data_IF_449837910817
#
_entry.id   IF_449837910817
#
_cell.length_a   1.000
_cell.length_b   1.000
_cell.length_c   1.000
_cell.angle_alpha   90.00
_cell.angle_beta   90.00
_cell.angle_gamma   90.00
#
_symmetry.space_group_name_H-M   'P 1'
#
loop_
_entity.id
_entity.type
_entity.pdbx_description
1 polymer ?
#
# COMPACT_ATOMS: atom_id res chain seq x y z
N UNK A 1 -23.88 2.88 12.94
CA UNK A 1 -22.29 3.50 12.77
C UNK A 1 -21.96 1.95 13.16
N UNK A 2 -21.26 0.83 12.18
CA UNK A 2 -20.12 -0.34 11.88
C UNK A 2 -18.90 0.39 13.08
N UNK A 3 -18.68 -0.17 13.88
CA UNK A 3 -17.79 0.01 14.91
C UNK A 3 -16.55 -0.32 13.84
N UNK A 4 -15.76 0.58 13.83
CA UNK A 4 -14.31 0.59 12.74
C UNK A 4 -14.09 -0.49 13.48
N UNK A 5 -13.31 -2.04 13.31
CA UNK A 5 -12.56 -2.99 13.66
C UNK A 5 -10.66 -2.59 13.90
N UNK A 6 -10.51 -2.13 14.54
CA UNK A 6 -9.07 -1.55 14.74
C UNK A 6 -7.59 -2.62 14.33
N UNK A 7 -7.39 -2.56 13.38
CA UNK A 7 -6.99 -3.93 12.87
C UNK A 7 -5.21 -3.32 13.05
N UNK A 8 -4.34 -4.05 14.10
CA UNK A 8 -3.51 -3.45 14.36
C UNK A 8 -2.02 -3.69 12.80
N UNK A 9 -0.99 -2.81 12.61
CA UNK A 9 -0.09 -3.16 11.60
C UNK A 9 0.71 -4.30 11.10
N UNK A 10 0.73 -5.30 12.17
CA UNK A 10 1.23 -6.72 12.33
C UNK A 10 0.18 -7.69 11.27
N UNK A 11 -1.27 -7.20 11.61
CA UNK A 11 -2.38 -7.94 11.28
C UNK A 11 -2.14 -7.90 9.44
N UNK A 12 -2.44 -6.25 9.29
CA UNK A 12 -2.33 -6.12 7.87
C UNK A 12 -1.45 -6.22 7.10
N UNK A 13 -0.06 -6.14 7.54
CA UNK A 13 0.79 -6.69 7.04
C UNK A 13 0.54 -8.68 6.82
N UNK A 14 0.36 -9.28 7.88
CA UNK A 14 0.10 -10.79 7.38
C UNK A 14 -0.87 -10.78 5.90
N UNK A 15 -2.03 -9.77 6.51
CA UNK A 15 -3.27 -10.07 5.35
C UNK A 15 -2.69 -9.51 4.02
N UNK A 16 -1.83 -8.34 3.92
CA UNK A 16 -1.30 -8.23 2.66
C UNK A 16 -0.81 -9.34 1.76
N UNK A 17 0.32 -10.04 2.29
CA UNK A 17 0.75 -10.74 2.02
C UNK A 17 0.06 -12.23 1.77
N UNK A 18 -0.58 -12.67 3.07
CA UNK A 18 -0.98 -14.13 2.84
C UNK A 18 -2.72 -14.06 3.00
N UNK A 19 -2.94 -13.05 3.24
CA UNK A 19 -5.26 -13.32 3.25
C UNK A 19 -5.73 -12.52 2.53
N UNK A 20 -5.29 -13.06 1.07
CA UNK A 20 -6.07 -11.82 0.42
C UNK A 20 -7.63 -12.11 0.42
N UNK A 21 -8.38 -13.17 0.89
CA UNK A 21 -9.59 -13.38 1.35
C UNK A 21 -10.21 -12.04 2.79
N UNK A 22 -9.55 -12.26 3.23
CA UNK A 22 -9.74 -11.00 4.54
C UNK A 22 -9.33 -9.45 3.72
N UNK A 23 -9.08 -9.24 2.07
CA UNK A 23 -8.61 -8.14 1.90
C UNK A 23 -10.13 -7.12 2.05
N UNK A 24 -11.31 -7.91 1.94
CA UNK A 24 -12.99 -7.06 2.33
C UNK A 24 -12.49 -6.08 3.65
N UNK A 25 -11.85 -6.47 4.64
CA UNK A 25 -11.41 -5.97 6.11
C UNK A 25 -10.54 -4.71 5.87
N UNK A 26 -9.41 -4.80 4.98
CA UNK A 26 -9.22 -3.85 4.23
C UNK A 26 -9.49 -2.66 3.58
N UNK A 27 -10.42 -3.03 2.91
CA UNK A 27 -10.82 -2.12 1.92
C UNK A 27 -11.41 -0.89 2.03
N UNK A 28 -12.29 -1.41 3.19
CA UNK A 28 -13.57 -0.33 3.97
C UNK A 28 -12.39 0.54 5.47
N UNK A 29 -11.17 0.15 5.51
CA UNK A 29 -10.95 1.46 6.10
C UNK A 29 -10.59 2.81 5.73
N UNK A 30 -10.73 3.47 6.30
CA UNK A 30 -10.17 5.04 5.66
C UNK A 30 -8.98 5.15 5.38
N UNK A 31 -8.66 5.69 4.28
CA UNK A 31 -7.34 6.32 3.59
C UNK A 31 -6.31 6.70 4.56
N UNK A 32 -6.45 7.21 5.81
CA UNK A 32 -5.87 7.97 6.44
C UNK A 32 -5.34 7.01 6.97
N UNK A 33 -5.91 5.58 7.11
CA UNK A 33 -5.17 4.32 7.88
C UNK A 33 -4.46 3.37 7.19
N UNK A 34 -4.85 3.66 5.62
CA UNK A 34 -3.74 2.89 4.85
C UNK A 34 -2.50 3.44 4.62
N UNK A 35 -2.82 5.32 4.55
CA UNK A 35 -1.54 6.11 4.29
C UNK A 35 -0.84 5.88 5.45
N UNK A 36 -1.35 5.66 6.90
CA UNK A 36 -0.58 5.34 8.43
C UNK A 36 0.38 4.10 8.50
N UNK A 37 -0.38 3.08 7.00
CA UNK A 37 0.25 1.61 7.18
C UNK A 37 1.62 1.98 6.28
N UNK A 38 0.88 2.24 5.02
CA UNK A 38 2.73 2.79 4.33
C UNK A 38 3.57 3.44 4.37
N UNK A 39 2.99 4.33 5.32
CA UNK A 39 4.22 5.37 6.05
C UNK A 39 5.27 4.37 7.01
N UNK A 40 4.28 3.64 7.38
CA UNK A 40 5.24 2.88 8.61
C UNK A 40 6.22 1.67 8.18
N UNK A 41 5.25 0.75 6.80
CA UNK A 41 6.33 -0.02 6.08
C UNK A 41 7.27 0.31 5.05
N UNK A 42 7.56 1.96 5.14
CA UNK A 42 8.51 2.91 4.91
C UNK A 42 9.47 3.16 5.09
N UNK A 43 9.29 3.63 6.48
CA UNK A 43 10.35 3.65 7.73
C UNK A 43 10.59 2.35 8.03
N UNK A 44 10.59 1.31 7.83
CA UNK A 44 11.07 0.28 8.24
C UNK A 44 11.82 -0.86 6.79
N UNK A 45 11.36 -0.08 5.39
CA UNK A 45 11.86 -0.35 4.52
C UNK A 45 13.38 0.43 4.57
N UNK A 46 13.30 1.86 4.88
CA UNK A 46 14.37 2.86 4.59
C UNK A 46 15.56 2.87 5.83
N UNK A 47 14.80 2.09 6.74
CA UNK A 47 15.76 1.81 7.81
C UNK A 47 16.60 0.68 7.56
N UNK A 48 16.16 -0.46 6.96
CA UNK A 48 16.88 -1.14 6.53
C UNK A 48 18.13 -1.29 5.44
N UNK A 49 17.04 -0.36 4.25
CA UNK A 49 18.09 -0.28 3.22
C UNK A 49 19.45 0.81 3.42
N UNK A 50 19.01 1.61 4.20
CA UNK A 50 20.30 2.90 4.91
C UNK A 50 21.54 1.80 5.46
N UNK A 51 20.66 0.96 6.28
CA UNK A 51 21.75 0.35 7.57
C UNK A 51 22.60 -0.40 5.97
N UNK A 52 22.26 -1.23 5.08
CA UNK A 52 22.66 -2.25 4.18
C UNK A 52 23.73 -0.60 3.32
N UNK A 53 23.32 0.36 2.76
CA UNK A 53 24.12 1.25 2.15
C UNK A 53 24.90 2.05 3.25
N UNK A 54 25.02 2.14 4.25
CA UNK A 54 26.35 2.31 5.28
C UNK A 54 27.15 1.97 5.61
N UNK A 55 26.57 0.43 5.51
CA UNK A 55 27.70 -0.46 5.94
C UNK A 55 28.54 -0.77 4.18
N UNK A 56 28.15 -0.65 3.31
CA UNK A 56 28.70 -0.64 1.80
C UNK A 56 29.71 0.98 1.90
N UNK A 57 29.32 1.80 2.44
CA UNK A 57 29.77 3.02 2.13
C UNK A 57 31.41 2.82 3.69
N UNK A 58 31.23 2.42 4.52
CA UNK A 58 32.08 2.18 5.15
C UNK A 58 32.91 1.15 5.24
N UNK A 59 32.36 0.28 3.66
CA UNK A 59 33.91 -0.65 3.68
C UNK A 59 34.82 0.24 2.53
N UNK A 60 33.80 1.75 1.92
CA UNK A 60 34.62 1.83 0.42
C UNK A 60 35.43 3.10 1.42
N UNK A 61 35.22 3.71 3.02
CA UNK A 61 35.73 4.75 3.53
C UNK A 61 37.16 3.56 3.63
N UNK A 62 37.04 2.66 4.26
CA UNK A 62 38.02 2.08 4.74
C UNK A 62 39.05 1.81 3.86
N UNK A 63 39.06 1.38 1.76
CA UNK A 63 39.46 1.31 1.16
C UNK A 63 40.28 1.99 0.70
N UNK A 64 39.54 3.25 0.65
CA UNK A 64 39.52 4.97 0.43
C UNK A 64 41.03 5.22 1.15
N UNK A 65 40.68 5.21 2.74
CA UNK A 65 41.55 5.40 3.85
C UNK A 65 42.89 4.55 3.72
N UNK A 66 43.21 3.19 3.69
CA UNK A 66 44.19 2.34 3.30
C UNK A 66 44.75 2.52 1.89
N UNK A 67 44.34 3.11 0.61
CA UNK A 67 44.98 3.54 -0.16
C UNK A 67 45.32 4.67 -0.35
N UNK A 68 45.20 5.56 0.79
CA UNK A 68 45.62 7.11 0.92
C UNK A 68 47.06 6.65 1.86
N UNK A 69 46.95 5.68 2.55
CA UNK A 69 48.02 5.80 3.76
C UNK A 69 49.38 4.92 2.97
N UNK A 70 49.13 4.33 1.80
CA UNK A 70 50.34 3.03 1.09
C UNK A 70 50.84 3.93 0.17
N UNK A 71 49.81 4.47 -0.93
CA UNK A 71 50.15 5.13 -1.33
C UNK A 71 50.27 6.78 -2.00
N UNK A 72 49.69 7.18 -1.15
CA UNK A 72 50.17 8.84 -1.42
C UNK A 72 50.51 9.28 -0.54
N UNK A 73 51.95 10.15 -0.62
CA UNK A 73 53.07 10.68 -0.18
C UNK A 73 52.43 11.68 0.95
N UNK A 74 51.96 12.95 -0.57
CA UNK A 74 51.38 14.17 0.18
C UNK A 74 49.95 14.43 0.28
N UNK A 75 48.90 14.79 0.55
CA UNK A 75 47.70 15.46 0.47
C UNK A 75 47.58 16.94 0.75
N UNK A 76 47.44 17.95 -0.13
CA UNK A 76 47.40 18.85 0.73
C UNK A 76 45.57 19.63 -0.36
N UNK A 77 44.77 20.23 0.83
CA UNK A 77 43.65 21.42 0.16
C UNK A 77 44.15 22.45 0.32
N UNK A 78 43.89 23.33 -0.18
CA UNK A 78 44.25 24.79 0.01
C UNK A 78 43.68 25.89 -0.70
N UNK A 79 42.46 26.53 -0.62
CA UNK A 79 41.85 27.10 -1.25
C UNK A 79 41.33 27.12 -2.61
N UNK A 80 40.45 25.96 -2.37
CA UNK A 80 39.88 24.97 -3.63
C UNK A 80 40.71 24.28 -4.62
N UNK A 81 41.98 24.09 -4.44
CA UNK A 81 42.70 23.72 -4.67
C UNK A 81 43.15 22.50 -4.32
N UNK A 82 43.44 21.03 -4.71
CA UNK A 82 43.45 19.95 -4.01
C UNK A 82 45.41 19.49 -4.93
N UNK A 83 46.09 19.35 -4.23
CA UNK A 83 47.27 18.87 -4.62
C UNK A 83 47.94 17.29 -3.51
N UNK A 84 48.48 16.51 -4.71
CA UNK A 84 48.19 14.75 -4.14
C UNK A 84 49.66 14.70 -5.25
N UNK A 85 50.28 14.15 -4.33
CA UNK A 85 52.19 13.64 -4.64
C UNK A 85 51.92 12.30 -3.95
N UNK A 86 52.18 11.09 -5.19
CA UNK A 86 52.69 9.85 -5.23
C UNK A 86 54.26 9.77 -4.74
N UNK A 87 54.30 8.47 -4.55
CA UNK A 87 56.13 8.09 -4.56
C UNK A 87 56.43 7.75 -5.78
N UNK A 88 55.32 7.48 -6.80
CA UNK A 88 56.50 7.03 -8.26
C UNK A 88 55.79 7.69 -8.83
N UNK A 89 54.86 8.47 -9.32
CA UNK A 89 54.33 8.85 -10.44
C UNK A 89 53.31 10.45 -10.11
N UNK A 90 53.08 11.06 -11.05
CA UNK A 90 52.12 12.02 -10.71
C UNK A 90 50.85 11.73 -10.96
N UNK A 91 50.32 10.91 -11.69
CA UNK A 91 49.13 10.37 -12.03
C UNK A 91 49.06 8.96 -11.67
N UNK A 92 47.88 8.77 -11.02
CA UNK A 92 47.05 7.40 -10.31
C UNK A 92 45.70 7.27 -11.24
N UNK A 93 46.10 6.16 -11.56
CA UNK A 93 45.15 5.51 -12.12
C UNK A 93 44.71 3.69 -11.98
N UNK A 94 43.69 3.93 -11.08
CA UNK A 94 43.24 2.60 -9.93
C UNK A 94 42.20 2.16 -10.46
N UNK A 95 41.46 0.92 -10.27
CA UNK A 95 40.35 0.20 -10.32
C UNK A 95 40.22 -0.14 -9.11
N UNK A 96 40.98 0.06 -8.04
CA UNK A 96 40.80 -0.72 -6.83
C UNK A 96 39.81 0.14 -5.49
N UNK A 97 39.46 1.18 -5.64
CA UNK A 97 38.71 2.17 -4.82
C UNK A 97 37.22 2.36 -4.36
N UNK A 98 36.75 1.75 -5.91
CA UNK A 98 35.20 1.78 -6.28
C UNK A 98 35.03 0.78 -7.41
N UNK A 99 34.49 0.23 -7.64
CA UNK A 99 33.88 -0.71 -8.63
C UNK A 99 33.81 0.12 -9.94
N UNK A 100 34.69 0.50 -10.07
CA UNK A 100 35.45 1.43 -11.45
C UNK A 100 36.58 2.27 -11.34
N UNK A 101 36.67 2.84 -12.33
CA UNK A 101 37.82 3.52 -12.72
C UNK A 101 37.91 5.38 -11.36
N UNK A 102 39.15 4.89 -11.06
CA UNK A 102 39.34 6.43 -10.92
C UNK A 102 41.14 6.92 -11.09
N UNK A 103 41.34 8.17 -11.54
CA UNK A 103 42.39 8.84 -12.34
C UNK A 103 42.03 9.91 -11.38
N UNK A 104 43.53 10.10 -10.62
CA UNK A 104 44.08 11.52 -10.02
C UNK A 104 45.21 11.89 -10.79
N UNK A 105 44.79 13.37 -11.21
CA UNK A 105 45.75 14.26 -11.41
C UNK A 105 46.00 15.56 -11.33
N UNK A 106 46.84 16.32 -10.47
CA UNK A 106 46.84 17.19 -9.57
C UNK A 106 47.71 17.76 -10.39
N UNK A 107 48.26 17.88 -11.47
CA UNK A 107 49.38 18.97 -12.05
C UNK A 107 49.04 19.61 -12.45
N UNK A 108 49.65 21.02 -12.28
CA UNK A 108 48.76 22.28 -12.84
C UNK A 108 49.52 22.08 -14.55
N UNK A 109 47.96 23.47 -15.21
CA UNK A 109 48.06 23.63 -16.30
C UNK A 109 47.63 22.42 -17.14
N UNK A 110 47.03 21.23 -16.71
CA UNK A 110 46.42 20.35 -17.41
C UNK A 110 45.86 20.63 -18.80
N UNK A 111 45.82 20.10 -20.22
CA UNK A 111 45.67 20.55 -21.11
C UNK A 111 44.04 19.87 -21.29
N UNK A 112 42.92 20.56 -22.06
CA UNK A 112 42.24 20.03 -22.21
C UNK A 112 42.09 18.41 -23.11
N UNK A 113 42.57 18.23 -23.97
CA UNK A 113 43.45 17.24 -24.55
C UNK A 113 43.24 16.01 -23.65
N UNK A 114 44.04 16.43 -22.39
CA UNK A 114 44.65 15.14 -21.80
C UNK A 114 43.14 15.25 -20.64
N UNK A 115 42.48 16.26 -19.97
CA UNK A 115 41.28 15.78 -19.67
C UNK A 115 40.41 14.87 -20.26
N UNK A 116 40.14 15.66 -21.49
CA UNK A 116 39.39 14.77 -22.57
C UNK A 116 39.89 13.25 -22.78
N UNK A 117 40.96 12.66 -22.39
CA UNK A 117 41.59 11.71 -22.58
C UNK A 117 40.77 11.17 -21.16
N UNK A 118 41.00 11.61 -20.15
CA UNK A 118 40.00 10.49 -18.62
C UNK A 118 38.95 10.55 -18.96
N UNK A 119 38.19 11.92 -19.27
CA UNK A 119 37.05 11.25 -19.42
C UNK A 119 36.42 10.30 -20.78
N UNK A 120 37.10 10.35 -21.51
CA UNK A 120 36.95 9.00 -22.86
C UNK A 120 37.22 7.81 -21.79
N UNK A 121 38.32 7.71 -20.88
CA UNK A 121 38.50 6.37 -20.15
C UNK A 121 37.76 5.88 -19.12
N UNK A 122 37.20 7.10 -18.70
CA UNK A 122 35.81 6.75 -17.43
C UNK A 122 35.00 6.72 -18.06
N UNK A 123 34.43 6.78 -19.03
CA UNK A 123 33.45 6.59 -19.92
C UNK A 123 32.92 5.02 -19.86
N UNK A 124 34.53 4.06 -20.14
CA UNK A 124 34.51 2.91 -20.12
C UNK A 124 33.60 1.89 -19.41
N UNK A 125 34.10 2.64 -17.65
CA UNK A 125 33.50 2.24 -16.69
C UNK A 125 32.18 2.18 -16.05
N UNK A 126 31.51 1.22 -15.78
CA UNK A 126 30.44 1.70 -15.11
C UNK A 126 30.14 2.63 -13.89
N UNK A 127 31.40 2.73 -12.92
CA UNK A 127 31.07 4.28 -12.71
C UNK A 127 32.98 4.74 -12.75
N UNK A 128 32.85 5.98 -12.71
CA UNK A 128 34.14 6.85 -13.01
C UNK A 128 34.44 7.58 -12.21
N UNK A 129 36.14 8.60 -11.78
CA UNK A 129 36.12 9.64 -11.27
C UNK A 129 37.44 10.04 -11.82
N UNK A 130 37.64 11.80 -12.46
CA UNK A 130 38.90 12.39 -12.26
C UNK A 130 38.47 13.41 -11.50
N UNK A 131 39.77 12.84 -10.89
CA UNK A 131 40.04 14.38 -9.61
C UNK A 131 41.75 14.88 -10.18
N UNK A 132 40.94 16.13 -10.38
CA UNK A 132 42.25 17.36 -11.01
C UNK A 132 42.39 18.22 -9.96
N UNK A 133 43.02 18.97 -9.96
CA UNK A 133 43.20 20.12 -9.28
C UNK A 133 42.42 20.94 -8.43
N UNK A 134 41.32 21.58 -9.10
CA UNK A 134 40.47 22.12 -9.37
C UNK A 134 39.04 22.07 -9.34
N UNK A 135 38.60 20.44 -9.70
CA UNK A 135 37.07 20.07 -10.21
C UNK A 135 37.26 18.25 -9.80
N UNK A 136 36.43 18.00 -9.80
CA UNK A 136 36.25 16.52 -9.72
C UNK A 136 35.18 15.83 -11.21
N UNK A 137 35.68 15.56 -11.84
CA UNK A 137 34.23 14.57 -12.86
C UNK A 137 33.91 13.31 -12.60
N UNK A 138 32.40 13.10 -12.55
CA UNK A 138 31.89 11.94 -12.08
C UNK A 138 31.24 11.22 -13.22
N UNK A 139 31.42 10.11 -13.47
CA UNK A 139 30.74 9.01 -13.79
C UNK A 139 29.55 8.22 -12.93
N UNK A 140 28.40 8.38 -13.28
CA UNK A 140 27.79 7.13 -12.19
C UNK A 140 27.07 6.08 -13.21
N UNK A 141 26.32 4.92 -13.14
CA UNK A 141 25.98 3.82 -13.51
C UNK A 141 24.52 4.35 -14.34
N UNK A 142 24.03 5.52 -13.22
CA UNK A 142 23.02 5.89 -13.28
C UNK A 142 22.48 6.84 -14.67
N UNK A 143 23.74 7.78 -14.55
CA UNK A 143 23.83 9.02 -15.32
C UNK A 143 24.44 8.84 -16.51
N UNK A 144 23.84 8.88 -17.80
CA UNK A 144 24.80 8.38 -19.18
C UNK A 144 25.52 10.30 -19.35
N UNK A 145 25.68 11.08 -18.38
CA UNK A 145 26.46 12.15 -19.03
C UNK A 145 27.37 12.26 -17.71
N UNK A 146 28.75 12.68 -17.44
CA UNK A 146 29.39 13.07 -16.58
C UNK A 146 29.04 14.29 -15.89
N UNK A 147 29.05 14.03 -14.82
CA UNK A 147 28.71 15.57 -13.70
C UNK A 147 30.29 16.17 -13.49
N UNK A 148 30.33 17.34 -13.46
CA UNK A 148 31.63 18.09 -13.16
C UNK A 148 31.27 18.34 -12.17
N UNK A 149 32.01 18.89 -10.96
CA UNK A 149 31.74 19.18 -9.62
C UNK A 149 33.12 20.11 -9.36
N UNK A 150 33.24 21.77 -8.85
CA UNK A 150 34.32 22.90 -8.38
C UNK A 150 34.43 21.75 -7.38
N UNK A 151 35.93 21.60 -6.94
CA UNK A 151 36.17 21.63 -5.71
C UNK A 151 35.98 22.69 -4.90
N UNK A 152 36.16 23.85 -4.94
CA UNK A 152 36.22 25.05 -4.79
C UNK A 152 34.10 25.12 -4.01
N UNK A 153 33.66 25.20 -4.88
CA UNK A 153 32.24 24.83 -4.44
C UNK A 153 32.09 23.95 -3.42
N UNK A 154 32.83 22.74 -3.18
CA UNK A 154 32.72 21.37 -2.15
C UNK A 154 33.13 22.44 -1.23
N UNK A 155 34.37 22.77 -0.82
CA UNK A 155 34.68 23.61 0.22
C UNK A 155 34.34 24.84 1.00
N UNK A 156 33.75 25.34 0.00
CA UNK A 156 32.78 26.99 0.15
C UNK A 156 31.79 26.21 1.10
N UNK A 157 30.96 24.65 0.83
CA UNK A 157 29.85 24.03 1.40
C UNK A 157 29.90 23.30 2.64
N UNK A 158 31.43 23.28 2.95
CA UNK A 158 32.03 22.34 4.48
C UNK A 158 32.74 23.25 4.88
N UNK A 159 32.67 24.68 4.89
CA UNK A 159 33.61 25.37 5.45
C UNK A 159 35.06 25.30 5.17
N UNK A 160 35.75 24.47 4.33
CA UNK A 160 37.04 24.10 4.24
C UNK A 160 37.88 25.21 3.60
N UNK A 161 38.76 25.55 4.20
CA UNK A 161 39.89 26.51 3.97
C UNK A 161 41.17 25.86 3.57
N UNK A 162 41.02 24.91 4.38
CA UNK A 162 42.52 24.37 4.32
C UNK A 162 42.76 22.72 5.24
N UNK A 163 42.93 21.65 4.33
CA UNK A 163 43.66 20.18 4.79
C UNK A 163 44.63 19.59 4.81
N UNK A 164 45.20 18.76 5.57
CA UNK A 164 46.73 18.01 4.97
C UNK A 164 45.89 16.23 5.12
N UNK A 165 47.06 15.85 4.80
CA UNK A 165 46.75 14.43 4.74
C UNK A 165 46.40 13.92 6.29
N UNK A 166 47.01 14.20 7.01
CA UNK A 166 46.99 13.88 8.45
C UNK A 166 45.50 13.95 8.70
N UNK A 167 45.33 15.40 8.12
CA UNK A 167 43.94 15.78 8.82
C UNK A 167 42.96 15.16 8.54
N UNK A 168 42.73 14.31 7.06
CA UNK A 168 42.04 13.46 6.65
C UNK A 168 42.14 12.30 7.57
N UNK A 169 43.43 11.74 7.41
CA UNK A 169 43.39 10.67 8.28
C UNK A 169 43.15 10.29 9.80
N UNK A 170 43.30 11.39 10.22
CA UNK A 170 42.20 11.86 11.44
C UNK A 170 40.72 12.05 11.78
N UNK A 171 40.34 12.51 10.48
CA UNK A 171 38.98 12.68 10.41
C UNK A 171 38.03 10.78 9.95
N UNK A 172 39.10 10.56 8.98
CA UNK A 172 38.72 9.02 8.89
C UNK A 172 38.97 8.16 9.75
N UNK A 173 39.42 8.18 11.01
CA UNK A 173 39.67 7.55 12.00
C UNK A 173 39.02 7.68 13.45
N UNK A 174 39.05 6.31 14.41
CA UNK A 174 39.04 6.78 15.63
C UNK A 174 37.27 6.72 15.53
N UNK A 175 36.57 7.68 16.70
CA UNK A 175 35.49 8.42 16.98
C UNK A 175 34.74 9.06 16.23
N UNK A 176 35.82 9.58 15.14
CA UNK A 176 35.34 10.72 13.90
C UNK A 176 34.74 10.15 12.73
N UNK A 177 35.34 9.08 12.69
CA UNK A 177 34.70 8.41 11.31
C UNK A 177 33.38 8.17 11.62
N UNK A 178 33.19 7.56 12.58
CA UNK A 178 31.46 7.12 13.21
C UNK A 178 30.45 8.43 13.39
N UNK A 179 31.05 9.79 13.11
CA UNK A 179 30.08 11.20 13.46
C UNK A 179 29.72 11.04 11.78
N UNK A 180 30.89 10.88 10.94
CA UNK A 180 30.99 10.73 9.12
C UNK A 180 29.41 9.87 8.57
N UNK A 181 29.78 8.63 9.55
CA UNK A 181 28.70 7.54 9.20
C UNK A 181 27.59 7.98 9.82
N UNK A 182 27.18 8.26 11.04
CA UNK A 182 25.98 8.75 11.58
C UNK A 182 25.19 9.92 10.79
N UNK A 183 26.04 10.69 10.34
CA UNK A 183 25.81 11.86 9.22
C UNK A 183 25.28 11.36 8.03
N UNK A 184 25.95 10.29 7.48
CA UNK A 184 25.26 9.91 6.06
C UNK A 184 24.16 9.11 6.48
N UNK A 185 24.24 8.27 7.32
CA UNK A 185 23.44 7.34 7.47
C UNK A 185 21.91 8.67 8.04
N UNK A 186 21.77 9.38 8.45
CA UNK A 186 21.04 10.21 9.07
C UNK A 186 20.37 11.07 7.25
N UNK A 187 20.93 11.46 6.57
CA UNK A 187 20.76 12.30 5.30
C UNK A 187 20.41 11.18 3.93
N UNK A 188 21.12 10.08 3.67
CA UNK A 188 20.66 9.21 3.45
C UNK A 188 18.81 8.56 3.73
N UNK A 189 18.73 8.26 5.29
CA UNK A 189 17.41 7.89 5.29
C UNK A 189 16.67 8.98 4.97
N UNK A 190 16.44 10.44 5.45
CA UNK A 190 15.77 11.14 5.15
C UNK A 190 15.16 11.06 3.45
N UNK A 191 16.49 10.89 2.84
CA UNK A 191 16.24 11.35 1.57
C UNK A 191 15.55 10.21 0.70
N UNK A 192 15.96 8.96 1.00
CA UNK A 192 15.49 7.61 0.97
C UNK A 192 14.19 7.51 1.26
N UNK A 193 13.62 7.94 2.47
CA UNK A 193 12.30 7.77 2.81
C UNK A 193 11.49 8.86 2.00
N UNK A 194 11.88 10.14 1.38
CA UNK A 194 11.14 11.00 1.13
C UNK A 194 10.74 10.08 -0.58
N UNK A 195 11.90 9.89 -1.08
CA UNK A 195 11.57 9.75 -2.60
C UNK A 195 10.68 8.22 -2.53
N UNK A 196 11.52 6.98 -1.89
CA UNK A 196 10.43 6.13 -1.85
C UNK A 196 9.21 5.77 -1.82
N UNK A 197 8.79 6.90 -0.39
CA UNK A 197 7.23 6.91 -0.08
C UNK A 197 6.72 7.64 -1.31
N UNK A 198 7.47 8.91 -1.71
CA UNK A 198 6.76 9.06 -2.63
C UNK A 198 6.38 8.64 -4.26
N UNK A 199 7.50 7.43 -4.40
CA UNK A 199 7.31 6.77 -5.58
C UNK A 199 6.07 5.61 -5.34
N UNK A 200 5.87 5.32 -3.82
CA UNK A 200 5.14 4.08 -3.53
C UNK A 200 3.66 4.27 -3.68
N UNK A 201 3.44 5.66 -3.37
CA UNK A 201 2.40 6.42 -3.71
C UNK A 201 1.63 6.66 -4.80
N UNK A 202 2.45 7.14 -5.86
CA UNK A 202 2.08 7.51 -7.22
C UNK A 202 1.97 6.06 -7.87
N UNK A 203 3.49 5.00 -7.87
CA UNK A 203 2.69 3.61 -8.34
C UNK A 203 1.22 3.27 -7.45
N UNK A 204 0.95 3.27 -6.38
CA UNK A 204 -0.12 3.18 -6.01
C UNK A 204 -1.24 3.54 -6.72
N UNK A 205 -1.41 5.22 -7.01
CA UNK A 205 -2.54 5.66 -8.16
C UNK A 205 -2.48 4.83 -9.51
N UNK A 206 -1.60 4.44 -10.13
CA UNK A 206 -1.20 3.60 -11.52
C UNK A 206 -1.73 2.01 -10.85
N UNK A 207 -1.42 1.52 -10.36
CA UNK A 207 -2.40 0.10 -10.42
C UNK A 207 -3.76 0.28 -9.55
N UNK A 208 -4.28 1.60 -9.20
CA UNK A 208 -5.44 2.00 -8.80
C UNK A 208 -6.15 1.89 -10.20
N UNK A 209 -5.47 2.28 -11.03
CA UNK A 209 -6.39 2.18 -12.43
C UNK A 209 -6.93 0.73 -12.83
N UNK A 210 -5.47 -0.03 -12.66
CA UNK A 210 -5.61 -1.30 -13.19
C UNK A 210 -6.76 -2.11 -12.70
N UNK A 211 -6.73 -1.55 -11.37
CA UNK A 211 -8.05 -2.22 -10.37
C UNK A 211 -9.80 -1.33 -10.71
N UNK A 212 -9.66 -0.30 -10.63
CA UNK A 212 -10.81 -0.04 -11.66
C UNK A 212 -11.28 -0.71 -12.90
N UNK A 213 -10.09 -0.67 -13.81
CA UNK A 213 -10.31 -1.45 -14.87
C UNK A 213 -11.14 -3.06 -14.74
N UNK A 214 -10.08 -3.72 -13.85
CA UNK A 214 -10.60 -4.61 -13.63
C UNK A 214 -11.84 -5.17 -12.85
N UNK A 215 -12.57 -3.80 -11.58
CA UNK A 215 -13.70 -3.87 -11.39
C UNK A 215 -14.75 -3.64 -12.37
N UNK A 216 -14.97 -2.50 -13.93
CA UNK A 216 -15.47 -2.48 -14.26
C UNK A 216 -15.86 -3.56 -15.47
N UNK A 217 -14.58 -4.52 -15.52
CA UNK A 217 -14.59 -5.84 -16.20
C UNK A 217 -15.49 -7.19 -15.87
N UNK A 218 -15.59 -6.44 -14.36
CA UNK A 218 -16.16 -7.52 -13.27
C UNK A 218 -17.55 -7.51 -12.63
N UNK A 219 -18.13 -6.02 -13.84
CA UNK A 219 -19.21 -5.69 -13.37
C UNK A 219 -19.61 -4.96 -11.75
N UNK A 220 -18.12 -4.74 -11.25
CA UNK A 220 -18.43 -4.63 -9.84
C UNK A 220 -18.23 -2.74 -9.75
N UNK A 221 -19.02 -2.06 -9.20
CA UNK A 221 -18.91 -0.78 -9.05
C UNK A 221 -18.39 -0.59 -7.63
N UNK A 222 -16.64 -0.38 -7.34
CA UNK A 222 -16.51 0.25 -6.54
C UNK A 222 -15.76 1.76 -6.68
N UNK A 223 -16.03 2.70 -5.36
CA UNK A 223 -15.10 3.92 -5.47
C UNK A 223 -13.91 3.64 -5.50
N UNK A 224 -13.12 4.51 -6.54
CA UNK A 224 -12.07 4.80 -6.50
C UNK A 224 -10.78 4.34 -5.18
N UNK A 225 -11.55 5.37 -4.14
CA UNK A 225 -10.87 5.51 -2.66
C UNK A 225 -10.47 4.01 -2.15
N UNK A 226 -11.55 3.36 -2.58
CA UNK A 226 -11.47 1.06 -2.14
C UNK A 226 -10.49 0.97 -2.72
N UNK A 227 -10.02 1.38 -4.03
CA UNK A 227 -9.43 0.72 -5.09
C UNK A 227 -8.14 0.81 -4.50
N UNK A 228 -7.66 1.91 -4.30
CA UNK A 228 -6.55 3.00 -3.86
C UNK A 228 -6.40 2.30 -2.23
N UNK A 229 -6.84 1.87 -2.21
CA UNK A 229 -6.66 1.30 -0.64
C UNK A 229 -6.25 -0.47 -0.66
N UNK A 230 -6.76 -0.90 -1.74
CA UNK A 230 -6.64 -2.12 -2.11
C UNK A 230 -5.21 -1.78 -2.73
N UNK A 231 -4.70 -1.27 -3.65
CA UNK A 231 -3.12 -1.49 -3.95
C UNK A 231 -2.39 -1.16 -3.79
N UNK A 232 -2.69 0.09 -2.15
CA UNK A 232 -1.43 0.22 -1.43
C UNK A 232 -1.41 -1.64 -0.51
N UNK A 233 -2.40 -2.14 0.02
CA UNK A 233 -2.15 -3.49 0.59
C UNK A 233 -1.47 -4.31 -0.37
N UNK A 234 -1.93 -4.27 -1.58
CA UNK A 234 -1.10 -5.37 -2.81
C UNK A 234 0.11 -5.36 -3.20
N UNK A 235 0.87 -3.69 -2.51
CA UNK A 235 2.25 -3.37 -3.07
C UNK A 235 3.25 -4.09 -2.22
N UNK A 236 2.31 -4.87 -0.74
CA UNK A 236 2.96 -4.89 0.63
C UNK A 236 4.28 -5.62 -0.06
N UNK A 237 4.14 -7.10 -0.70
CA UNK A 237 4.93 -7.91 -1.08
C UNK A 237 6.25 -7.81 -1.82
N UNK A 238 5.43 -6.97 -3.08
CA UNK A 238 6.26 -6.01 -4.27
C UNK A 238 7.28 -5.80 -3.38
N UNK A 239 7.32 -4.99 -2.57
CA UNK A 239 8.07 -3.94 -1.33
C UNK A 239 9.05 -4.61 -0.95
N UNK A 240 8.09 -5.91 -0.33
CA UNK A 240 9.09 -6.04 0.45
C UNK A 240 10.31 -7.23 0.07
N UNK A 241 9.65 -7.48 -1.34
CA UNK A 241 10.83 -8.33 -1.94
C UNK A 241 12.11 -7.81 -2.63
N UNK A 242 11.74 -6.37 -3.24
CA UNK A 242 11.88 -5.30 -3.65
C UNK A 242 13.55 -4.81 -2.71
N UNK A 243 12.88 -4.52 -1.09
CA UNK A 243 14.21 -4.54 0.09
C UNK A 243 14.92 -5.35 0.08
N UNK A 244 14.59 -6.82 -0.18
CA UNK A 244 15.69 -8.04 0.14
C UNK A 244 16.52 -7.80 -1.38
N UNK A 245 15.70 -7.45 -2.54
CA UNK A 245 16.67 -7.84 -3.81
C UNK A 245 18.13 -6.61 -3.51
N UNK A 246 17.27 -5.62 -2.98
CA UNK A 246 18.28 -4.42 -3.58
C UNK A 246 19.41 -4.41 -2.36
N UNK A 247 18.98 -5.21 -1.12
CA UNK A 247 20.13 -5.16 -0.23
C UNK A 247 20.92 -6.40 -0.58
N UNK A 248 20.55 -7.38 -1.31
CA UNK A 248 21.52 -8.55 -1.90
C UNK A 248 22.58 -8.10 -3.00
N UNK A 249 21.61 -6.89 -3.64
CA UNK A 249 22.30 -6.48 -4.66
C UNK A 249 23.46 -5.19 -4.30
N UNK A 250 22.93 -4.47 -2.80
CA UNK A 250 24.58 -4.21 -2.22
C UNK A 250 25.70 -5.21 -1.70
N UNK A 251 25.07 -5.68 -1.31
CA UNK A 251 26.38 -6.78 -0.42
C UNK A 251 26.66 -7.40 -1.51
N UNK A 252 26.22 -8.37 -2.51
CA UNK A 252 26.94 -8.92 -3.27
C UNK A 252 27.38 -8.62 -4.77
N UNK A 253 26.71 -7.55 -5.05
CA UNK A 253 26.55 -7.14 -6.59
C UNK A 253 25.57 -7.76 -7.76
N UNK A 254 25.32 -8.72 -7.33
CA UNK A 254 24.48 -9.50 -7.91
C UNK A 254 23.21 -9.01 -8.28
N UNK A 255 22.65 -9.05 -9.84
CA UNK A 255 21.73 -8.50 -10.39
C UNK A 255 21.07 -9.34 -11.12
N UNK A 256 19.30 -9.40 -11.07
CA UNK A 256 18.49 -9.88 -11.44
C UNK A 256 17.65 -9.50 -12.55
N UNK A 257 18.03 -9.69 -13.62
CA UNK A 257 17.34 -9.16 -15.46
C UNK A 257 16.07 -8.79 -15.07
N UNK A 258 15.37 -7.81 -14.98
CA UNK A 258 13.77 -7.88 -15.45
C UNK A 258 12.95 -7.56 -13.77
N UNK A 259 14.15 -7.54 -12.76
CA UNK A 259 13.24 -7.60 -11.57
C UNK A 259 11.95 -6.39 -11.41
N UNK A 260 12.28 -5.39 -12.09
CA UNK A 260 11.49 -4.29 -11.76
C UNK A 260 10.01 -5.26 -12.68
N UNK A 261 10.05 -5.76 -14.03
CA UNK A 261 8.79 -6.40 -14.09
C UNK A 261 8.27 -7.30 -13.81
N UNK A 262 9.19 -8.00 -12.62
CA UNK A 262 8.37 -9.07 -11.80
C UNK A 262 8.03 -8.02 -10.40
N UNK A 263 8.30 -7.19 -9.84
CA UNK A 263 7.51 -6.53 -9.32
C UNK A 263 6.72 -5.78 -9.63
N UNK A 264 6.20 -5.45 -10.67
CA UNK A 264 5.36 -4.60 -11.20
C UNK A 264 4.11 -5.47 -11.43
N UNK A 265 4.23 -7.11 -11.76
CA UNK A 265 3.41 -7.76 -11.87
C UNK A 265 2.88 -8.72 -10.93
N UNK A 266 3.92 -8.61 -10.05
CA UNK A 266 3.19 -8.90 -8.72
C UNK A 266 2.37 -8.34 -7.87
N UNK A 267 2.42 -6.71 -7.73
CA UNK A 267 1.51 -5.79 -7.64
C UNK A 267 0.08 -5.97 -8.53
N UNK A 268 0.40 -5.97 -9.68
CA UNK A 268 -1.06 -6.37 -10.85
C UNK A 268 -1.54 -7.53 -10.20
N UNK A 269 -1.14 -8.71 -10.26
CA UNK A 269 -1.55 -9.72 -9.32
C UNK A 269 -2.51 -9.65 -8.39
N UNK A 270 -1.83 -9.24 -7.47
CA UNK A 270 -2.39 -8.88 -5.81
C UNK A 270 -3.66 -7.89 -6.31
N UNK A 271 -3.57 -6.67 -6.90
CA UNK A 271 -4.35 -5.95 -7.40
C UNK A 271 -5.92 -6.77 -7.74
N UNK A 272 -5.34 -7.58 -8.85
CA UNK A 272 -6.71 -8.03 -9.87
C UNK A 272 -7.38 -9.21 -8.74
N UNK A 273 -6.35 -10.15 -7.77
CA UNK A 273 -7.06 -11.29 -7.13
C UNK A 273 -7.58 -10.25 -6.16
N UNK A 274 -7.47 -9.50 -5.68
CA UNK A 274 -8.16 -8.75 -4.75
C UNK A 274 -9.27 -8.16 -5.07
N UNK A 275 -9.72 -8.04 -6.39
CA UNK A 275 -10.98 -7.26 -6.78
C UNK A 275 -11.73 -8.50 -7.02
N UNK A 276 -11.20 -9.59 -7.50
CA UNK A 276 -12.07 -10.59 -7.87
C UNK A 276 -12.60 -11.36 -6.49
N UNK A 277 -11.46 -11.53 -5.59
CA UNK A 277 -11.78 -12.23 -4.69
C UNK A 277 -13.16 -11.16 -3.73
N UNK A 278 -12.61 -10.17 -3.76
CA UNK A 278 -14.06 -9.13 -3.27
C UNK A 278 -15.15 -9.37 -4.09
N UNK A 279 -15.33 -9.10 -5.14
CA UNK A 279 -16.53 -9.77 -6.08
C UNK A 279 -16.98 -10.96 -5.84
N UNK A 280 -16.61 -12.40 -5.93
CA UNK A 280 -17.14 -13.26 -5.52
C UNK A 280 -17.64 -13.87 -4.12
N UNK A 281 -16.96 -12.55 -3.11
CA UNK A 281 -18.01 -12.67 -1.91
C UNK A 281 -19.50 -12.07 -2.10
N UNK A 282 -19.19 -10.54 -2.77
CA UNK A 282 -20.59 -10.23 -3.15
C UNK A 282 -21.34 -10.81 -3.74
N UNK A 283 -21.19 -11.46 -4.82
CA UNK A 283 -22.01 -12.59 -5.60
C UNK A 283 -22.50 -13.41 -4.31
N UNK A 284 -21.78 -14.13 -3.56
CA UNK A 284 -22.32 -15.25 -2.70
C UNK A 284 -22.91 -14.61 -1.23
N UNK A 285 -23.00 -13.26 -1.01
CA UNK A 285 -24.02 -12.87 -0.28
C UNK A 285 -25.16 -12.37 -0.83
N UNK A 286 -25.29 -12.27 -2.36
CA UNK A 286 -26.09 -11.91 -2.48
C UNK A 286 -27.14 -13.16 -3.00
N UNK A 287 -26.35 -14.37 -3.81
CA UNK A 287 -27.31 -15.39 -3.74
C UNK A 287 -27.83 -15.83 -2.17
N UNK A 288 -27.37 -15.44 -1.64
CA UNK A 288 -27.42 -16.05 0.02
C UNK A 288 -29.04 -15.45 0.59
N UNK A 289 -28.58 -13.97 0.18
CA UNK A 289 -29.55 -13.14 0.43
C UNK A 289 -31.23 -13.35 0.00
N UNK A 290 -30.90 -13.58 -1.43
CA UNK A 290 -31.93 -14.18 -2.45
C UNK A 290 -32.44 -15.83 -1.94
N UNK A 291 -32.04 -16.73 -1.62
CA UNK A 291 -32.44 -17.66 -0.90
C UNK A 291 -33.35 -17.18 0.09
N UNK A 292 -32.55 -16.44 1.17
CA UNK A 292 -33.93 -16.08 2.48
C UNK A 292 -34.82 -15.30 1.94
N UNK A 293 -34.61 -14.05 0.87
CA UNK A 293 -36.28 -13.51 0.50
C UNK A 293 -36.74 -15.18 -0.24
N UNK A 294 -36.78 -15.93 -0.88
CA UNK A 294 -37.15 -16.57 -1.15
C UNK A 294 -38.27 -17.52 -0.52
N UNK A 295 -37.32 -18.01 0.67
CA UNK A 295 -37.91 -18.52 2.02
C UNK A 295 -38.98 -17.53 2.67
N UNK A 296 -38.37 -16.93 3.09
CA UNK A 296 -39.90 -16.01 3.40
C UNK A 296 -40.99 -15.46 2.73
N UNK A 297 -40.62 -15.21 1.37
CA UNK A 297 -41.98 -14.91 0.21
C UNK A 297 -42.91 -16.80 0.02
N UNK A 298 -42.14 -18.10 0.32
CA UNK A 298 -42.76 -19.16 0.26
C UNK A 298 -43.95 -19.22 2.32
N UNK A 299 -43.05 -18.96 3.08
CA UNK A 299 -43.76 -19.00 4.41
C UNK A 299 -44.62 -18.00 4.49
N UNK A 300 -44.79 -16.63 3.67
CA UNK A 300 -45.98 -16.22 3.51
C UNK A 300 -46.71 -16.09 2.88
N UNK A 301 -46.59 -16.68 1.28
CA UNK A 301 -47.91 -17.68 0.79
C UNK A 301 -48.78 -18.67 1.59
N UNK A 302 -47.68 -19.49 2.72
CA UNK A 302 -48.68 -20.45 3.33
C UNK A 302 -49.35 -20.16 4.03
N UNK A 303 -48.82 -19.06 5.01
CA UNK A 303 -50.00 -18.63 6.05
C UNK A 303 -50.90 -17.80 5.60
N UNK A 304 -50.51 -16.81 4.28
CA UNK A 304 -52.03 -16.68 3.49
C UNK A 304 -52.67 -17.78 2.85
N UNK A 305 -52.44 -18.52 2.76
CA UNK A 305 -53.12 -19.97 2.55
C UNK A 305 -53.90 -20.31 3.60
N UNK A 306 -53.55 -20.44 4.83
CA UNK A 306 -54.01 -21.37 5.75
C UNK A 306 -54.97 -19.65 6.48
N UNK A 307 -54.54 -18.60 6.47
CA UNK A 307 -55.67 -17.66 6.67
C UNK A 307 -56.92 -17.62 5.82
N UNK A 308 -56.85 -17.74 4.37
CA UNK A 308 -58.06 -18.04 3.51
C UNK A 308 -58.70 -19.45 3.62
N UNK A 309 -58.46 -20.63 3.92
CA UNK A 309 -58.44 -21.89 4.47
C UNK A 309 -59.48 -21.53 5.80
N UNK A 310 -58.82 -21.13 6.81
CA UNK A 310 -59.92 -20.70 8.00
C UNK A 310 -60.63 -19.86 7.22
N UNK A 311 -60.83 -18.89 7.32
CA UNK A 311 -61.93 -17.75 6.51
C UNK A 311 -62.95 -18.64 5.56
N UNK A 312 -62.72 -19.90 4.91
CA UNK A 312 -63.78 -20.59 4.21
C UNK A 312 -64.44 -21.36 4.58
N UNK A 313 -63.42 -22.16 5.98
CA UNK A 313 -64.18 -22.59 7.08
C UNK A 313 -65.60 -22.33 7.85
N UNK A 314 -64.56 -20.81 8.68
CA UNK A 314 -65.65 -20.06 9.38
C UNK A 314 -66.78 -19.56 8.39
N UNK A 315 -67.06 -19.51 7.29
CA UNK A 315 -68.10 -18.76 6.30
C UNK A 315 -69.11 -20.26 6.06
N UNK A 316 -68.13 -21.10 6.10
CA UNK A 316 -69.15 -22.64 5.28
C UNK A 316 -70.05 -23.42 6.82
N UNK A 317 -68.72 -23.11 8.54
CA UNK A 317 -70.16 -23.08 9.43
C UNK A 317 -70.98 -21.97 9.84
N UNK A 318 -70.50 -20.88 9.69
CA UNK A 318 -71.57 -19.47 9.37
C UNK A 318 -73.09 -19.95 8.58
N UNK A 319 -73.22 -20.36 7.55
CA UNK A 319 -73.60 -20.99 6.34
C UNK A 319 -74.30 -22.42 6.96
N UNK A 320 -73.87 -23.23 7.59
CA UNK A 320 -74.18 -24.61 8.21
C UNK A 320 -75.09 -24.37 9.41
N UNK A 321 -74.74 -23.02 10.53
CA UNK A 321 -76.31 -22.71 11.30
C UNK A 321 -76.91 -21.72 10.83
N UNK A 322 -77.02 -20.87 9.82
CA UNK A 322 -78.12 -21.08 9.38
C UNK A 322 -78.94 -21.37 9.06
N UNK A 323 -78.90 -22.27 8.21
CA UNK A 323 -79.82 -23.59 7.67
C UNK A 323 -80.04 -24.33 8.49
N UNK A 324 -79.27 -24.84 9.60
CA UNK A 324 -79.58 -25.43 10.97
C UNK A 324 -80.74 -24.64 11.33
N UNK A 325 -80.62 -23.17 11.76
CA UNK A 325 -81.44 -22.30 12.45
C UNK A 325 -83.02 -21.96 11.58
N UNK A 326 -82.83 -21.99 10.26
CA UNK A 326 -83.99 -22.25 9.28
C UNK A 326 -84.67 -23.40 9.67
N UNK A 327 -84.30 -24.53 9.26
CA UNK A 327 -85.05 -26.04 9.23
C UNK A 327 -85.30 -25.85 10.96
N UNK A 328 -84.88 -25.30 11.83
CA UNK A 328 -85.68 -25.42 13.51
C UNK A 328 -86.33 -24.58 12.92
N UNK A 329 -86.24 -23.33 12.70
CA UNK A 329 -87.92 -22.21 12.60
C UNK A 329 -88.98 -23.38 11.98
N UNK A 330 -88.58 -23.81 10.51
CA UNK A 330 -89.46 -24.11 9.51
C UNK A 330 -89.87 -25.53 10.80
N UNK A 331 -89.46 -26.23 11.30
CA UNK A 331 -89.95 -27.42 12.25
C UNK A 331 -91.20 -26.17 13.03
N UNK A 332 -90.65 -25.62 13.89
CA UNK A 332 -91.39 -24.51 14.91
C UNK A 332 -92.96 -24.36 13.71
N UNK A 333 -92.93 -23.50 12.77
CA UNK A 333 -93.70 -23.17 12.29
C UNK A 333 -95.04 -24.31 11.64
N UNK A 334 -94.56 -25.59 11.68
CA UNK A 334 -95.01 -26.51 11.02
C UNK A 334 -95.49 -26.94 12.60
N UNK A 335 -95.42 -26.86 13.53
CA UNK A 335 -95.98 -26.99 14.64
C UNK A 335 -97.06 -26.78 14.89
N UNK A 336 -97.13 -24.97 15.02
CA UNK A 336 -97.54 -24.36 15.33
C UNK A 336 -98.92 -24.28 14.46
N UNK A 337 -98.57 -25.01 13.56
CA UNK A 337 -100.02 -24.93 12.19
C UNK A 337 -100.90 -26.46 13.14
N UNK A 338 -100.89 -27.14 14.14
CA UNK A 338 -102.10 -27.92 14.48
C UNK A 338 -102.10 -27.42 16.19
N UNK A 339 -102.28 -26.33 16.67
CA UNK A 339 -103.19 -26.59 17.49
C UNK A 339 -104.02 -25.28 17.52
N UNK A 340 -105.31 -25.41 18.35
CA UNK A 340 -106.88 -24.81 17.77
C UNK A 340 -106.55 -23.45 18.71
N UNK A 341 -107.43 -22.46 17.67
CA UNK A 341 -107.34 -21.06 19.08
C UNK A 341 -108.16 -20.99 20.02
N UNK A 342 -107.88 -20.48 21.07
CA UNK A 342 -108.81 -19.84 22.08
C UNK A 342 -108.24 -18.30 22.51
N UNK A 343 -109.67 -17.56 22.75
CA UNK A 343 -109.53 -15.98 22.59
C UNK A 343 -108.57 -15.55 24.36
N UNK A 344 -108.37 -14.26 24.39
CA UNK A 344 -108.15 -14.09 25.64
C UNK A 344 -106.89 -12.26 25.22
N UNK A 345 -107.97 -11.13 24.82
CA UNK A 345 -107.30 -10.08 25.67
C UNK A 345 -105.93 -9.35 26.28
N UNK A 346 -105.97 -8.16 25.52
CA UNK A 346 -105.48 -7.16 26.25
C UNK A 346 -105.16 -6.32 27.24
N UNK A 347 -104.17 -5.62 28.23
CA UNK A 347 -103.71 -4.38 27.59
C UNK A 347 -101.96 -4.39 27.40
N UNK A 348 -101.73 -3.52 27.04
CA UNK A 348 -100.39 -2.20 26.78
C UNK A 348 -100.67 -1.77 27.90
N UNK A 349 -99.15 -0.55 28.25
CA UNK A 349 -98.61 -0.03 27.83
C UNK A 349 -97.06 -0.03 28.27
N UNK A 350 -96.14 0.88 27.43
CA UNK A 350 -95.04 1.92 27.87
C UNK A 350 -93.62 1.16 28.52
N UNK A 351 -93.20 1.61 27.44
CA UNK A 351 -91.83 2.68 26.93
C UNK A 351 -90.97 3.09 27.98
N UNK A 352 -89.88 3.55 27.54
CA UNK A 352 -88.57 4.21 27.79
C UNK A 352 -87.68 3.86 27.09
N UNK A 353 -86.55 4.07 26.02
CA UNK A 353 -86.07 5.80 26.27
C UNK A 353 -84.57 5.27 27.18
N UNK A 354 -83.62 6.02 26.12
CA UNK A 354 -82.48 6.15 26.16
C UNK A 354 -81.31 5.24 26.51
N UNK A 355 -80.07 5.41 25.59
CA UNK A 355 -79.22 6.38 25.28
C UNK A 355 -77.79 6.06 26.17
N UNK A 356 -76.68 6.26 24.86
CA UNK A 356 -75.85 6.85 24.98
C UNK A 356 -74.48 6.15 25.42
N UNK A 357 -73.55 6.00 24.68
CA UNK A 357 -72.25 6.55 24.28
C UNK A 357 -71.18 6.02 25.75
N UNK A 358 -70.18 5.59 24.45
CA UNK A 358 -69.06 5.88 24.22
C UNK A 358 -68.14 4.63 23.91
#
# INVERSE_FOLDING_TARGET
MEEEVKISFWKKLKISIFGLEDYKKLVVQKTSKTISYIVILMLIFTFFLTLAITYRFSGTVNKVKQYIDQNIETLNFNNGKISITQKENNVISTDKLFDGKVIIDTTENLTNEQINKYEEEIKNYYNGAVILQDKVILKTNMASVLTTISVKDIADQLNLVKFEKQDLMNALSGNNVYKIYAAFYIVMFIYLFVVYLSTVLLDAILYSLIGCITGILSNLRIRFRNVYNIAIYSMTLPIILNLIYIIVNILTGYTVKYFNVLYMAIACIYVIAAILIIRSDIIKQQIELSKIMQEQEKVRQEMEEKERQKKEEEEKERIRKKDEKERQEQKKKSANKKAPKEKGDTPEPQANIKTEEL
#
